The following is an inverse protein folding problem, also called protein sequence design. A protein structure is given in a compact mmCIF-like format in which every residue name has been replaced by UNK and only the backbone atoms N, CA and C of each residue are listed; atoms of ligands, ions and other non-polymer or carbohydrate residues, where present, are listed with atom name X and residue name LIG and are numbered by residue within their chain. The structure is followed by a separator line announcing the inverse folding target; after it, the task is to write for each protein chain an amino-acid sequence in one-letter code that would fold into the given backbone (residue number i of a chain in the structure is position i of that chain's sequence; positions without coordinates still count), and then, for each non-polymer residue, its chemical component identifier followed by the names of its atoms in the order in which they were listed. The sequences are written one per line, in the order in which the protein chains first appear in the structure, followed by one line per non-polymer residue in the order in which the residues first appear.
data_IF_135214126366
#
_entry.id   IF_135214126366
#
_cell.length_a   1.000
_cell.length_b   1.000
_cell.length_c   1.000
_cell.angle_alpha   90.00
_cell.angle_beta   90.00
_cell.angle_gamma   90.00
#
_symmetry.space_group_name_H-M   'P 1'
#
loop_
_entity.id
_entity.type
_entity.pdbx_description
1 polymer ?
#
# COMPACT_ATOMS: atom_id res chain seq x y z
N UNK A 1 13.72 -2.39 5.07
CA UNK A 1 14.43 -3.45 6.05
C UNK A 1 14.48 -3.56 7.69
N UNK A 2 15.92 -2.34 7.86
CA UNK A 2 16.05 -1.83 9.19
C UNK A 2 15.09 -1.38 10.12
N UNK A 3 14.01 -0.02 9.07
CA UNK A 3 13.15 0.38 9.80
C UNK A 3 11.65 -0.61 10.35
N UNK A 4 11.77 -1.34 9.64
CA UNK A 4 10.48 -2.87 9.76
C UNK A 4 11.12 -3.51 11.08
N UNK A 5 12.06 -3.92 11.27
CA UNK A 5 13.15 -4.34 12.60
C UNK A 5 12.85 -3.43 13.48
N UNK A 6 13.04 -2.76 13.58
CA UNK A 6 13.31 -1.08 14.67
C UNK A 6 11.72 -1.28 14.96
N UNK A 7 10.90 -1.26 14.37
CA UNK A 7 9.35 -1.11 14.50
C UNK A 7 8.52 -2.41 15.28
N UNK A 8 8.72 -3.84 14.53
CA UNK A 8 8.60 -4.43 15.39
C UNK A 8 9.42 -5.19 16.86
N UNK A 9 10.56 -4.77 17.04
CA UNK A 9 11.35 -4.34 18.59
C UNK A 9 10.28 -3.70 19.09
N UNK A 10 10.04 -2.27 18.81
CA UNK A 10 9.45 -1.43 19.79
C UNK A 10 7.64 -2.06 19.53
N UNK A 11 7.38 -2.54 18.85
CA UNK A 11 5.92 -3.43 19.11
C UNK A 11 5.64 -4.37 20.30
N UNK A 12 6.82 -5.35 20.00
CA UNK A 12 7.22 -6.32 20.99
C UNK A 12 7.44 -5.09 22.28
N UNK A 13 8.68 -4.81 22.59
CA UNK A 13 9.06 -4.12 24.06
C UNK A 13 7.19 -3.71 24.56
N UNK A 14 6.99 -2.64 23.64
CA UNK A 14 5.21 -2.07 23.97
C UNK A 14 4.39 -3.06 24.58
N UNK A 15 4.47 -4.21 23.87
CA UNK A 15 3.55 -5.87 24.32
C UNK A 15 3.87 -6.15 25.51
N UNK A 16 5.28 -6.26 25.73
CA UNK A 16 5.98 -6.99 27.16
C UNK A 16 5.55 -5.44 28.51
N UNK A 17 5.77 -4.26 27.75
CA UNK A 17 5.56 -3.24 29.09
C UNK A 17 4.31 -3.21 29.53
N UNK A 18 3.29 -3.20 28.69
CA UNK A 18 1.53 -3.43 28.82
C UNK A 18 1.26 -4.65 29.69
N UNK A 19 1.91 -5.76 29.17
CA UNK A 19 1.64 -7.07 30.08
C UNK A 19 2.28 -6.85 31.62
N UNK A 20 3.91 -5.80 31.82
CA UNK A 20 4.00 -5.97 32.84
C UNK A 20 3.37 -5.24 33.64
N UNK A 21 2.50 -4.11 33.27
CA UNK A 21 1.77 -3.10 34.41
C UNK A 21 1.03 -3.97 34.32
N UNK A 22 -0.02 -4.62 33.53
CA UNK A 22 -1.08 -5.16 33.95
C UNK A 22 -0.78 -7.06 35.03
N UNK A 23 0.31 -7.34 35.06
CA UNK A 23 0.37 -8.54 35.67
C UNK A 23 0.31 -8.21 37.25
N UNK A 24 0.03 -6.90 37.64
CA UNK A 24 -0.01 -6.09 38.97
C UNK A 24 -1.38 -7.05 39.81
N UNK A 25 -2.25 -7.68 38.80
CA UNK A 25 -3.58 -8.32 38.86
C UNK A 25 -3.95 -9.37 38.47
N UNK A 26 -3.51 -10.71 39.25
CA UNK A 26 -2.76 -11.45 38.98
C UNK A 26 -4.17 -12.91 38.27
N UNK A 27 -5.11 -12.34 38.63
CA UNK A 27 -6.87 -13.60 38.40
C UNK A 27 -7.32 -12.91 36.52
N UNK A 28 -7.00 -11.89 36.19
CA UNK A 28 -7.62 -12.28 35.01
C UNK A 28 -6.94 -12.08 33.70
N UNK A 29 -5.38 -12.23 33.93
CA UNK A 29 -4.44 -11.66 33.36
C UNK A 29 -3.95 -13.58 32.45
N UNK A 30 -4.11 -14.68 32.29
CA UNK A 30 -3.83 -15.26 31.51
C UNK A 30 -4.24 -14.92 30.08
N UNK A 31 -5.05 -15.04 29.81
CA UNK A 31 -5.90 -15.57 28.45
C UNK A 31 -5.82 -14.19 27.57
N UNK A 32 -6.35 -12.77 27.93
CA UNK A 32 -6.03 -11.74 27.11
C UNK A 32 -4.58 -11.40 26.89
N UNK A 33 -3.58 -11.65 28.19
CA UNK A 33 -1.63 -11.52 28.28
C UNK A 33 -1.34 -11.86 27.25
N UNK A 34 -1.94 -13.52 27.05
CA UNK A 34 -1.62 -14.67 26.31
C UNK A 34 -1.86 -13.68 24.84
N UNK A 35 -2.95 -13.47 24.47
CA UNK A 35 -3.55 -13.52 22.90
C UNK A 35 -2.92 -11.56 22.50
N UNK A 36 -2.83 -10.86 23.55
CA UNK A 36 -2.47 -9.64 23.41
C UNK A 36 -0.81 -9.64 22.91
N UNK A 37 0.10 -10.90 23.83
CA UNK A 37 1.49 -10.70 23.80
C UNK A 37 2.00 -11.70 22.10
N UNK A 38 0.66 -12.78 21.79
CA UNK A 38 0.92 -13.86 20.60
C UNK A 38 0.58 -12.31 19.42
N UNK A 39 -0.51 -11.16 19.67
CA UNK A 39 -0.57 -10.63 19.02
C UNK A 39 1.06 -9.83 18.15
N UNK A 40 1.24 -9.37 19.24
CA UNK A 40 2.34 -8.43 19.42
C UNK A 40 4.04 -9.23 18.78
N UNK A 41 3.65 -10.36 19.49
CA UNK A 41 4.97 -11.06 18.37
C UNK A 41 4.36 -11.81 17.64
N UNK A 42 4.05 -12.56 16.71
CA UNK A 42 3.36 -12.74 15.45
C UNK A 42 3.23 -12.23 14.11
N UNK A 43 2.09 -10.95 14.43
CA UNK A 43 1.68 -9.87 14.07
C UNK A 43 2.49 -9.53 13.06
N UNK A 44 3.78 -8.57 13.73
CA UNK A 44 4.89 -8.10 12.80
C UNK A 44 5.78 -9.20 12.04
N UNK A 45 5.91 -9.94 12.34
CA UNK A 45 6.56 -11.09 11.50
C UNK A 45 5.99 -11.25 10.30
N UNK A 46 4.88 -11.64 10.61
CA UNK A 46 3.76 -11.98 9.41
C UNK A 46 3.68 -11.11 8.32
N UNK A 47 3.18 -9.75 8.90
CA UNK A 47 2.79 -8.47 8.25
C UNK A 47 4.11 -8.38 7.56
N UNK A 48 5.25 -8.25 8.09
CA UNK A 48 6.44 -7.95 7.31
C UNK A 48 6.95 -8.24 6.37
N UNK A 49 7.01 -10.49 6.47
CA UNK A 49 7.17 -11.56 5.27
C UNK A 49 6.38 -11.09 4.29
N UNK A 50 5.02 -10.65 4.36
CA UNK A 50 3.82 -10.36 3.70
C UNK A 50 4.43 -9.38 2.92
N UNK A 51 4.14 -8.19 3.74
CA UNK A 51 5.03 -6.73 2.86
C UNK A 51 6.21 -6.61 1.70
N UNK A 52 6.96 -7.86 2.13
CA UNK A 52 8.32 -7.96 1.37
C UNK A 52 7.96 -8.89 0.10
N UNK A 53 7.28 -10.07 0.05
CA UNK A 53 6.95 -10.55 -0.76
C UNK A 53 6.06 -10.20 -1.83
N UNK A 54 4.64 -9.15 -1.32
CA UNK A 54 3.95 -8.69 -2.16
C UNK A 54 5.15 -7.49 -2.84
N UNK A 55 6.08 -6.36 -2.43
CA UNK A 55 7.01 -5.57 -2.60
C UNK A 55 7.81 -6.50 -3.62
N UNK A 56 8.29 -7.42 -3.56
CA UNK A 56 9.45 -8.42 -4.62
C UNK A 56 8.18 -8.37 -5.88
N UNK A 57 7.03 -8.91 -5.93
CA UNK A 57 6.58 -9.20 -7.11
C UNK A 57 5.67 -8.13 -7.55
N UNK A 58 5.60 -6.76 -7.11
CA UNK A 58 5.18 -5.61 -7.65
C UNK A 58 6.58 -4.92 -8.38
N UNK A 59 7.64 -5.13 -7.81
CA UNK A 59 9.24 -4.61 -8.78
C UNK A 59 9.49 -6.05 -9.60
N UNK A 60 8.95 -6.79 -9.76
CA UNK A 60 9.53 -8.09 -10.85
C UNK A 60 8.14 -7.55 -11.70
N UNK A 61 7.37 -7.46 -11.39
CA UNK A 61 5.72 -6.80 -12.45
C UNK A 61 6.31 -5.72 -12.93
N UNK A 62 6.83 -4.75 -12.67
CA UNK A 62 7.58 -2.87 -13.10
C UNK A 62 8.58 -3.88 -13.84
N UNK A 63 9.67 -4.43 -13.67
CA UNK A 63 10.47 -4.58 -14.36
C UNK A 63 10.02 -5.39 -15.70
N UNK A 64 9.24 -6.10 -15.56
CA UNK A 64 8.87 -6.58 -16.73
C UNK A 64 7.83 -6.17 -18.00
N UNK A 65 7.26 -4.86 -16.86
CA UNK A 65 6.36 -4.06 -18.01
C UNK A 65 7.58 -3.21 -18.74
N UNK A 66 8.77 -2.33 -17.92
CA UNK A 66 9.75 -1.74 -18.46
C UNK A 66 10.80 -2.50 -19.39
N UNK A 67 10.64 -3.74 -19.83
CA UNK A 67 11.30 -5.22 -20.29
C UNK A 67 10.40 -4.79 -21.21
N UNK A 68 9.07 -4.67 -21.53
CA UNK A 68 7.93 -4.58 -22.62
C UNK A 68 8.35 -3.54 -23.19
N UNK A 69 7.87 -2.43 -22.71
CA UNK A 69 8.27 -1.08 -23.50
C UNK A 69 9.56 -1.36 -24.21
N UNK A 70 10.84 -1.12 -23.45
CA UNK A 70 11.73 -1.52 -24.31
C UNK A 70 11.67 -2.10 -25.73
N UNK A 71 11.50 -3.20 -25.27
CA UNK A 71 11.33 -4.32 -26.72
C UNK A 71 10.06 -3.98 -27.53
N UNK A 72 9.79 -3.35 -27.20
CA UNK A 72 8.07 -1.79 -28.05
C UNK A 72 9.06 -1.12 -29.11
N UNK A 73 10.04 -0.10 -27.86
CA UNK A 73 10.92 0.87 -28.70
C UNK A 73 11.97 0.36 -29.83
N UNK A 74 12.46 -0.74 -29.34
CA UNK A 74 13.12 -1.54 -30.31
C UNK A 74 12.64 -1.82 -31.31
N UNK A 75 11.63 -2.22 -31.60
CA UNK A 75 10.63 -2.64 -33.07
C UNK A 75 10.72 -1.67 -33.58
N UNK A 76 9.93 -0.15 -32.80
CA UNK A 76 9.33 0.63 -33.33
C UNK A 76 10.91 1.19 -34.18
N UNK A 77 12.16 1.52 -33.18
CA UNK A 77 13.42 2.16 -33.95
C UNK A 77 13.83 1.52 -35.06
N UNK A 78 13.46 0.76 -35.75
CA UNK A 78 13.28 -0.18 -36.82
C UNK A 78 14.54 -0.12 -38.07
N UNK A 79 15.55 -0.32 -36.75
CA UNK A 79 17.09 -0.61 -37.33
C UNK A 79 17.54 -1.97 -38.24
N UNK A 80 16.50 -2.82 -38.31
CA UNK A 80 16.94 -4.35 -38.89
C UNK A 80 16.12 -4.82 -39.97
N UNK A 81 16.05 -5.69 -40.63
CA UNK A 81 16.17 -6.51 -41.61
C UNK A 81 14.37 -6.77 -41.41
N UNK A 82 13.43 -6.84 -42.36
CA UNK A 82 12.32 -7.42 -42.41
C UNK A 82 11.46 -8.41 -41.41
N UNK A 83 12.41 -9.18 -41.69
CA UNK A 83 12.26 -10.99 -41.02
C UNK A 83 12.10 -10.24 -39.25
N UNK A 84 13.25 -9.34 -38.80
CA UNK A 84 13.78 -9.36 -37.21
C UNK A 84 12.33 -8.90 -37.50
N UNK A 85 11.48 -7.46 -37.55
CA UNK A 85 10.43 -6.95 -37.11
C UNK A 85 9.39 -7.73 -36.90
N UNK A 86 8.93 -8.67 -37.86
CA UNK A 86 7.87 -9.62 -37.43
C UNK A 86 8.15 -10.33 -36.46
N UNK A 87 9.30 -11.09 -36.17
CA UNK A 87 9.76 -11.79 -35.16
C UNK A 87 9.53 -10.94 -33.60
N UNK A 88 10.02 -9.80 -33.91
CA UNK A 88 9.67 -8.37 -32.70
C UNK A 88 8.32 -8.57 -32.13
N UNK A 89 7.40 -7.92 -33.18
CA UNK A 89 6.50 -8.00 -33.00
C UNK A 89 5.51 -9.20 -32.32
N UNK A 90 5.55 -10.81 -32.82
CA UNK A 90 5.02 -11.44 -32.10
C UNK A 90 5.95 -11.88 -30.83
N UNK A 91 7.00 -11.56 -30.62
CA UNK A 91 7.25 -10.94 -29.22
C UNK A 91 6.46 -10.48 -28.29
N UNK A 92 6.33 -9.16 -28.84
CA UNK A 92 5.47 -8.12 -28.28
C UNK A 92 4.50 -8.51 -28.03
N UNK A 93 3.92 -9.16 -28.78
CA UNK A 93 2.22 -9.60 -28.59
C UNK A 93 1.90 -10.67 -27.56
N UNK A 94 3.26 -11.70 -27.58
CA UNK A 94 3.34 -12.69 -26.62
C UNK A 94 3.34 -12.58 -25.46
N UNK A 95 4.84 -11.56 -25.08
CA UNK A 95 5.06 -11.31 -23.90
C UNK A 95 3.87 -10.22 -23.81
N UNK A 96 3.04 -9.45 -23.53
CA UNK A 96 2.22 -8.41 -23.52
C UNK A 96 1.18 -9.27 -23.03
N UNK A 97 0.41 -10.38 -23.55
CA UNK A 97 -0.57 -11.85 -22.84
C UNK A 97 0.37 -12.09 -21.81
N UNK A 98 1.32 -12.74 -21.45
CA UNK A 98 1.69 -13.60 -20.54
C UNK A 98 2.08 -12.71 -19.64
N UNK A 99 2.10 -10.90 -19.26
CA UNK A 99 2.20 -10.20 -18.06
C UNK A 99 0.96 -9.57 -17.87
N UNK A 100 0.03 -9.59 -18.44
CA UNK A 100 -1.44 -9.14 -18.73
C UNK A 100 -1.27 -10.56 -17.73
N UNK A 101 -1.55 -11.51 -17.69
CA UNK A 101 -1.98 -12.59 -17.11
C UNK A 101 -2.00 -12.81 -15.83
N UNK A 102 -0.07 -12.56 -16.23
CA UNK A 102 0.61 -12.89 -14.45
C UNK A 102 0.34 -11.78 -13.63
N UNK A 103 -0.04 -10.57 -14.15
CA UNK A 103 -0.37 -9.25 -13.40
C UNK A 103 -2.52 -9.52 -12.57
N UNK A 104 -2.66 -10.41 -13.54
CA UNK A 104 -4.21 -10.58 -13.28
C UNK A 104 -4.41 -11.52 -11.84
N UNK A 105 -2.84 -12.79 -12.32
CA UNK A 105 -2.94 -13.84 -11.07
C UNK A 105 -2.25 -13.25 -9.81
N UNK A 106 -1.15 -12.17 -9.96
CA UNK A 106 -0.87 -11.78 -9.38
C UNK A 106 -1.86 -10.68 -8.18
N UNK A 107 -2.64 -10.14 -8.81
CA UNK A 107 -3.63 -9.47 -8.07
C UNK A 107 -4.98 -10.75 -7.54
N UNK A 108 -4.90 -11.26 -7.80
CA UNK A 108 -5.85 -12.56 -7.22
C UNK A 108 -5.30 -12.93 -6.24
N UNK A 109 -4.10 -13.32 -6.46
CA UNK A 109 -3.02 -13.95 -5.10
C UNK A 109 -2.98 -12.74 -4.22
N UNK A 110 -3.25 -11.52 -4.36
CA UNK A 110 -2.24 -10.68 -3.63
C UNK A 110 -3.39 -9.62 -2.59
N UNK A 111 -4.33 -9.20 -3.87
CA UNK A 111 -5.51 -8.04 -3.64
C UNK A 111 -5.99 -8.05 -2.27
N UNK A 112 -6.25 -8.91 -1.92
CA UNK A 112 -7.07 -9.50 -0.44
C UNK A 112 -6.04 -9.29 0.49
N UNK A 113 -4.76 -9.00 0.70
CA UNK A 113 -3.65 -9.40 1.48
C UNK A 113 -3.28 -7.18 1.42
N UNK A 114 -3.33 -6.78 -0.02
CA UNK A 114 -2.91 -5.63 0.37
C UNK A 114 -4.11 -4.88 0.65
N UNK A 115 -5.28 -5.24 0.51
CA UNK A 115 -6.68 -4.54 0.93
C UNK A 115 -6.69 -4.76 2.37
N UNK A 116 -6.13 -5.67 3.52
CA UNK A 116 -6.04 -6.22 4.54
C UNK A 116 -4.77 -4.88 5.36
N UNK A 117 -4.19 -5.45 4.78
CA UNK A 117 -2.88 -4.13 4.82
C UNK A 117 -3.09 -2.34 4.83
N UNK A 118 -3.86 -2.06 3.75
CA UNK A 118 -4.35 -0.89 3.57
C UNK A 118 -5.35 -0.28 4.91
N UNK A 119 -5.99 -1.04 4.84
CA UNK A 119 -6.77 -0.56 6.33
C UNK A 119 -6.16 -0.74 7.23
N UNK A 120 -5.25 -1.78 7.50
CA UNK A 120 -5.06 -1.97 9.00
C UNK A 120 -4.01 -0.92 8.65
N UNK A 121 -3.39 -0.18 8.07
CA UNK A 121 -2.03 1.31 7.96
C UNK A 121 -3.13 2.31 8.38
N UNK A 122 -4.05 2.08 7.44
CA UNK A 122 -4.78 4.23 8.02
C UNK A 122 -5.89 4.00 9.42
N UNK A 123 -5.96 2.55 9.80
CA UNK A 123 -6.65 2.63 11.14
C UNK A 123 -5.08 3.00 12.10
N UNK A 124 -4.18 2.61 11.83
CA UNK A 124 -2.94 2.65 12.45
C UNK A 124 -2.59 4.30 12.68
N UNK A 125 -2.69 4.67 10.92
CA UNK A 125 -2.12 6.11 11.27
C UNK A 125 -3.33 6.85 11.89
N UNK A 126 -4.74 6.56 12.08
CA UNK A 126 -5.75 7.34 12.85
C UNK A 126 -5.56 7.94 14.03
N UNK A 127 -5.24 5.99 14.46
CA UNK A 127 -4.82 5.91 16.13
C UNK A 127 -3.79 6.76 16.51
N UNK A 128 -2.53 6.92 15.69
CA UNK A 128 -1.27 7.93 15.94
C UNK A 128 -1.47 9.11 16.41
N UNK A 129 -2.37 9.95 14.52
CA UNK A 129 -2.54 10.94 14.81
C UNK A 129 -3.52 11.67 16.34
N UNK A 130 -4.47 10.62 16.42
CA UNK A 130 -5.58 11.26 17.50
C UNK A 130 -4.40 11.57 19.31
N UNK A 131 -3.75 10.27 18.78
CA UNK A 131 -3.18 10.18 20.22
C UNK A 131 -1.94 10.70 20.44
N UNK A 132 -1.46 11.43 19.06
CA UNK A 132 -0.39 12.61 19.08
C UNK A 132 -0.88 14.04 19.04
N UNK A 133 -2.09 13.83 18.63
CA UNK A 133 -2.97 15.22 19.05
C UNK A 133 -2.99 15.50 20.41
N UNK A 134 -3.90 14.30 20.86
CA UNK A 134 -4.56 14.11 22.46
C UNK A 134 -3.24 14.40 23.53
N UNK A 135 -1.89 14.01 23.19
CA UNK A 135 -0.67 14.22 23.98
C UNK A 135 -0.13 15.29 23.59
N UNK A 136 -0.32 16.04 22.60
CA UNK A 136 0.55 17.68 22.34
C UNK A 136 -0.28 18.55 23.51
N UNK A 137 -2.12 18.24 24.37
CA UNK A 137 -2.94 18.63 25.08
C UNK A 137 -2.58 18.35 26.04
N UNK A 138 -1.65 17.45 26.66
CA UNK A 138 -1.21 16.85 27.55
C UNK A 138 -0.15 16.84 28.40
N UNK A 139 0.64 17.43 27.56
CA UNK A 139 2.45 18.03 27.71
C UNK A 139 2.21 19.43 28.04
N UNK A 140 1.13 20.67 27.51
CA UNK A 140 0.96 21.77 28.01
C UNK A 140 0.83 21.69 29.87
N UNK A 141 -0.14 21.00 29.94
CA UNK A 141 -1.08 21.09 31.19
C UNK A 141 -0.90 20.01 32.52
N UNK A 142 0.12 19.04 32.83
CA UNK A 142 0.42 18.48 33.75
C UNK A 142 1.67 17.35 34.37
N UNK A 143 1.54 16.53 35.10
CA UNK A 143 2.37 15.72 35.07
C UNK A 143 2.87 14.71 34.63
N UNK A 144 4.07 14.54 34.09
CA UNK A 144 4.31 13.36 33.14
C UNK A 144 4.30 11.92 33.88
N UNK A 145 3.40 11.18 33.35
CA UNK A 145 4.02 9.59 34.02
C UNK A 145 4.61 9.26 33.00
N UNK A 146 6.20 8.22 33.08
CA UNK A 146 7.06 8.30 31.98
C UNK A 146 6.12 7.05 31.15
N UNK A 147 5.57 6.01 31.81
CA UNK A 147 4.83 4.99 30.91
C UNK A 147 3.65 5.62 29.97
N UNK A 148 2.95 6.70 30.00
CA UNK A 148 2.25 7.54 29.06
C UNK A 148 2.62 7.89 27.80
N UNK A 149 4.22 8.42 28.32
CA UNK A 149 4.85 8.97 27.21
C UNK A 149 5.96 7.95 26.25
N UNK A 150 5.83 6.42 26.79
CA UNK A 150 6.51 5.85 25.82
C UNK A 150 5.29 5.13 25.43
N UNK A 151 3.78 4.84 25.15
CA UNK A 151 3.08 4.43 24.61
C UNK A 151 2.73 5.44 23.90
N UNK A 152 2.39 6.83 24.45
CA UNK A 152 1.89 7.55 22.88
C UNK A 152 3.70 7.75 21.90
N UNK A 153 4.32 7.86 22.35
CA UNK A 153 6.01 7.72 21.10
C UNK A 153 5.48 5.92 20.44
N UNK A 154 5.31 4.95 21.27
CA UNK A 154 4.98 3.68 20.43
C UNK A 154 4.11 4.24 19.15
N UNK A 155 3.03 4.52 19.82
CA UNK A 155 1.90 5.07 18.87
C UNK A 155 1.95 5.78 17.83
N UNK A 156 2.84 7.05 17.82
CA UNK A 156 2.99 7.88 17.12
C UNK A 156 4.08 6.96 16.20
N UNK A 157 5.28 6.09 16.60
CA UNK A 157 6.31 5.86 15.77
C UNK A 157 5.45 4.50 14.61
N UNK A 158 4.41 3.72 15.36
CA UNK A 158 4.07 2.88 14.54
C UNK A 158 2.95 4.16 13.44
N UNK A 159 2.52 4.75 13.98
CA UNK A 159 1.93 5.65 12.66
C UNK A 159 2.67 5.97 11.72
N UNK A 160 3.73 7.08 11.70
CA UNK A 160 4.55 7.28 11.18
C UNK A 160 5.31 6.02 10.15
N UNK A 161 5.05 4.88 10.60
CA UNK A 161 5.55 3.67 9.88
C UNK A 161 4.43 3.22 9.00
N UNK A 162 3.40 3.45 9.32
CA UNK A 162 2.06 2.71 8.71
C UNK A 162 2.18 3.70 7.30
N UNK A 163 2.27 5.12 7.54
CA UNK A 163 2.19 6.25 6.87
C UNK A 163 3.53 6.44 5.75
N UNK A 164 4.51 5.67 6.14
CA UNK A 164 5.53 5.54 4.87
C UNK A 164 5.58 3.98 4.15
N UNK A 165 4.97 2.88 4.62
CA UNK A 165 4.47 1.69 4.26
C UNK A 165 3.26 2.02 2.81
N UNK A 166 2.48 2.72 3.24
CA UNK A 166 1.03 3.34 2.84
C UNK A 166 1.44 4.11 1.32
N UNK A 167 2.38 5.03 1.64
CA UNK A 167 2.94 5.69 1.23
C UNK A 167 4.07 4.99 -0.38
N UNK A 168 4.67 4.14 0.51
CA UNK A 168 5.42 2.82 -0.71
C UNK A 168 4.73 2.45 -1.60
N UNK A 169 3.61 2.00 -1.20
CA UNK A 169 2.53 0.67 -1.71
C UNK A 169 1.85 2.09 -3.14
N UNK A 170 1.04 3.04 -2.67
CA UNK A 170 0.76 4.41 -3.40
C UNK A 170 2.22 4.58 -4.28
N UNK A 171 3.22 4.94 -3.99
CA UNK A 171 4.28 5.39 -5.08
C UNK A 171 4.53 3.81 -6.21
N UNK A 172 4.31 2.64 -5.57
CA UNK A 172 4.66 1.29 -6.82
C UNK A 172 3.22 1.66 -7.37
N UNK A 173 1.98 1.75 -6.62
CA UNK A 173 0.98 1.59 -7.48
C UNK A 173 0.58 2.87 -8.93
N UNK A 174 1.60 4.14 -8.35
CA UNK A 174 1.27 5.08 -10.04
C UNK A 174 2.90 4.46 -10.62
N UNK A 175 3.70 4.04 -10.30
CA UNK A 175 4.69 3.92 -11.06
C UNK A 175 3.72 2.80 -12.11
N UNK A 176 3.32 2.00 -11.84
CA UNK A 176 3.06 0.44 -12.37
C UNK A 176 1.76 1.23 -13.66
N UNK A 177 0.66 2.06 -13.20
CA UNK A 177 -0.21 2.61 -13.61
C UNK A 177 0.45 3.60 -15.45
N UNK A 178 1.73 4.52 -14.33
CA UNK A 178 2.28 5.42 -15.34
C UNK A 178 2.97 3.98 -16.65
N UNK A 179 3.94 3.06 -16.16
CA UNK A 179 4.42 2.23 -17.26
C UNK A 179 2.81 1.35 -18.16
N UNK A 180 2.04 1.39 -17.70
CA UNK A 180 1.14 0.44 -18.33
C UNK A 180 0.51 1.42 -18.92
N UNK A 181 0.66 2.31 -19.17
CA UNK A 181 -0.30 3.72 -20.12
C UNK A 181 1.37 3.90 -20.71
N UNK A 182 2.22 4.32 -20.34
CA UNK A 182 3.55 3.91 -22.03
C UNK A 182 3.36 2.81 -22.29
N UNK A 183 3.35 1.60 -22.26
CA UNK A 183 3.39 0.69 -22.98
C UNK A 183 1.95 0.71 -23.98
N UNK A 184 0.58 1.09 -23.45
CA UNK A 184 -0.85 1.21 -24.33
C UNK A 184 -0.01 2.35 -25.27
N UNK A 185 0.36 3.37 -25.44
CA UNK A 185 0.68 4.31 -25.99
C UNK A 185 1.99 3.83 -27.21
N UNK A 186 2.84 3.21 -26.53
CA UNK A 186 4.01 2.40 -27.66
C UNK A 186 3.02 1.61 -28.31
N UNK A 187 2.14 0.58 -27.85
CA UNK A 187 1.58 -0.55 -28.25
C UNK A 187 0.94 -0.12 -29.79
N UNK A 188 -0.12 1.01 -29.30
CA UNK A 188 -1.19 2.20 -30.32
C UNK A 188 -0.25 2.57 -31.16
N UNK A 189 1.21 3.13 -31.59
CA UNK A 189 1.86 3.69 -32.04
C UNK A 189 2.66 2.18 -32.83
N UNK A 190 3.09 1.48 -32.35
CA UNK A 190 3.45 0.05 -33.43
C UNK A 190 2.06 0.00 -34.24
N UNK A 191 1.02 -0.25 -33.81
CA UNK A 191 -0.18 -0.44 -34.34
C UNK A 191 -0.45 0.21 -35.69
N UNK A 192 -0.26 1.67 -35.50
CA UNK A 192 -0.15 3.14 -36.43
C UNK A 192 0.91 2.22 -37.71
N UNK A 193 2.09 2.42 -36.74
CA UNK A 193 3.36 2.49 -37.78
C UNK A 193 3.38 1.03 -38.46
N UNK A 194 3.05 0.16 -37.98
CA UNK A 194 3.25 -1.63 -38.26
C UNK A 194 1.52 -1.78 -39.44
N UNK A 195 1.11 -0.96 -39.32
CA UNK A 195 -0.31 -1.11 -39.98
C UNK A 195 -0.68 -2.03 -41.21
N UNK A 196 0.57 -2.35 -42.32
CA UNK A 196 0.99 -2.20 -43.33
C UNK A 196 1.49 -3.24 -44.17
N UNK A 197 2.59 -3.72 -42.49
CA UNK A 197 3.57 -5.31 -42.36
C UNK A 197 2.39 -6.36 -41.75
N UNK A 198 1.79 -5.52 -40.83
CA UNK A 198 0.90 -7.00 -40.22
C UNK A 198 -0.16 -7.67 -41.15
N UNK A 199 -0.59 -8.78 -40.44
CA UNK A 199 -1.34 -9.84 -41.19
C UNK A 199 -2.64 -9.38 -40.52
N UNK A 200 -3.52 -9.63 -40.49
CA UNK A 200 -5.04 -9.19 -40.50
C UNK A 200 -5.00 -9.81 -39.17
N UNK A 201 -4.78 -11.46 -38.58
CA UNK A 201 -4.56 -11.67 -37.30
C UNK A 201 -3.65 -10.79 -36.34
N UNK A 202 -2.59 -10.24 -36.32
CA UNK A 202 -1.47 -9.94 -35.87
C UNK A 202 -2.13 -8.42 -34.95
N UNK A 203 -3.28 -8.13 -36.83
CA UNK A 203 -3.81 -6.29 -36.22
C UNK A 203 -4.31 -6.78 -34.62
N UNK A 204 -5.38 -7.45 -35.37
CA UNK A 204 -6.70 -8.23 -34.00
C UNK A 204 -6.22 -8.53 -33.21
N UNK A 205 -4.73 -9.35 -32.61
CA UNK A 205 -4.21 -9.32 -31.88
C UNK A 205 -3.90 -8.52 -30.80
N UNK A 206 -3.31 -7.54 -31.59
CA UNK A 206 -2.17 -6.04 -31.58
C UNK A 206 -4.19 -5.43 -30.50
N UNK A 207 -4.60 -5.48 -31.11
CA UNK A 207 -5.89 -4.50 -30.71
C UNK A 207 -6.61 -4.92 -29.78
N UNK A 208 -6.90 -6.49 -29.31
CA UNK A 208 -7.37 -6.97 -28.33
C UNK A 208 -6.13 -6.64 -26.76
N UNK A 209 -4.81 -6.54 -26.91
CA UNK A 209 -3.87 -5.94 -26.15
C UNK A 209 -4.07 -5.04 -25.72
N UNK A 210 -4.35 -4.12 -26.74
CA UNK A 210 -4.29 -2.79 -26.49
C UNK A 210 -5.20 -2.40 -25.42
N UNK A 211 -6.72 -2.75 -25.79
CA UNK A 211 -7.92 -2.68 -25.39
C UNK A 211 -7.93 -3.64 -23.70
N UNK A 212 -7.13 -4.39 -23.52
CA UNK A 212 -6.77 -5.27 -21.88
C UNK A 212 -5.88 -4.40 -21.41
N UNK A 213 -4.84 -3.62 -21.93
CA UNK A 213 -3.91 -2.31 -21.39
C UNK A 213 -5.22 -1.12 -20.87
N UNK A 214 -5.73 -1.34 -21.66
CA UNK A 214 -6.70 0.02 -21.49
C UNK A 214 -7.52 -0.19 -20.15
N UNK A 215 -8.62 -1.23 -20.32
CA UNK A 215 -9.43 -1.97 -19.42
C UNK A 215 -8.71 -2.53 -18.28
N UNK A 216 -7.32 -2.58 -17.66
CA UNK A 216 -7.15 -3.50 -16.74
C UNK A 216 -6.32 -1.76 -15.97
N UNK A 217 -6.46 -1.88 -14.94
CA UNK A 217 -5.74 -1.02 -13.83
C UNK A 217 -4.72 -1.84 -13.72
N UNK A 218 -3.52 -1.51 -13.28
CA UNK A 218 -2.45 -2.59 -13.07
C UNK A 218 -2.53 -2.43 -11.32
N UNK A 219 -3.29 -2.00 -10.49
CA UNK A 219 -3.55 -2.51 -9.15
C UNK A 219 -4.64 -2.03 -8.39
N UNK A 220 -5.96 -3.09 -8.58
CA UNK A 220 -6.79 -2.52 -7.88
C UNK A 220 -7.40 -3.89 -7.04
N UNK A 221 -7.13 -3.50 -5.58
CA UNK A 221 -7.29 -4.52 -4.99
C UNK A 221 -8.05 -5.31 -4.62
N UNK A 222 -9.38 -5.80 -4.85
CA UNK A 222 -10.53 -6.81 -5.19
C UNK A 222 -11.49 -6.06 -5.59
N UNK A 223 -11.20 -4.81 -6.55
CA UNK A 223 -11.80 -3.93 -7.49
C UNK A 223 -12.33 -3.25 -6.70
N UNK A 224 -11.87 -2.41 -5.99
CA UNK A 224 -12.24 -1.42 -4.72
C UNK A 224 -11.98 -0.09 -4.95
N UNK A 225 -10.62 -0.02 -5.53
CA UNK A 225 -9.97 1.32 -6.01
C UNK A 225 -8.59 1.16 -6.37
N UNK A 226 -8.22 2.09 -7.09
CA UNK A 226 -6.89 2.07 -8.03
C UNK A 226 -6.13 2.42 -6.86
N UNK A 227 -4.77 1.51 -6.81
CA UNK A 227 -3.69 2.24 -5.44
C UNK A 227 -2.38 3.56 -6.49
N UNK A 228 -3.28 4.35 -6.17
CA UNK A 228 -2.35 5.63 -6.93
C UNK A 228 -2.40 7.04 -6.06
N UNK A 229 -1.68 7.87 -6.12
CA UNK A 229 -1.42 9.31 -5.33
C UNK A 229 -2.62 9.85 -5.30
N UNK A 230 -3.79 9.76 -5.97
CA UNK A 230 -5.40 10.27 -6.24
C UNK A 230 -6.12 9.50 -5.21
N UNK A 231 -5.83 8.26 -4.74
CA UNK A 231 -6.67 8.10 -3.76
C UNK A 231 -6.14 8.23 -2.54
N UNK A 232 -4.66 8.39 -2.69
CA UNK A 232 -3.70 8.92 -1.08
C UNK A 232 -4.27 10.15 -0.80
N UNK A 233 -3.93 10.91 -1.59
CA UNK A 233 -5.01 12.22 -1.32
C UNK A 233 -6.25 12.36 -0.73
N UNK A 234 -7.07 11.57 -1.37
CA UNK A 234 -8.83 11.47 -0.77
C UNK A 234 -8.56 10.86 0.57
N UNK A 235 -7.73 9.84 0.76
CA UNK A 235 -7.72 9.17 2.25
C UNK A 235 -7.16 10.27 3.21
N UNK A 236 -6.08 10.91 2.64
CA UNK A 236 -5.33 11.88 3.50
C UNK A 236 -6.66 12.92 4.28
N UNK A 237 -7.26 13.19 3.05
CA UNK A 237 -8.07 14.38 3.46
C UNK A 237 -9.56 13.66 3.90
N UNK A 238 -9.88 12.74 4.13
CA UNK A 238 -10.93 11.34 4.85
C UNK A 238 -10.36 11.31 6.50
N UNK A 239 -8.93 11.27 6.74
CA UNK A 239 -8.14 10.94 8.05
C UNK A 239 -8.08 11.73 8.40
N UNK A 240 -7.85 12.71 7.94
CA UNK A 240 -7.79 14.58 8.84
C UNK A 240 -9.21 14.91 9.23
N UNK A 241 -10.42 14.55 8.21
CA UNK A 241 -11.23 15.17 8.82
C UNK A 241 -11.95 14.28 10.29
N UNK A 242 -11.55 13.10 9.70
CA UNK A 242 -11.51 11.84 11.54
C UNK A 242 -11.21 12.17 12.16
N UNK A 243 -10.08 13.12 12.05
CA UNK A 243 -8.87 13.37 13.35
C UNK A 243 -9.75 14.48 14.06
N UNK A 244 -10.03 15.39 12.89
CA UNK A 244 -10.77 16.99 13.27
C UNK A 244 -12.23 16.54 14.31
N UNK A 245 -12.58 15.35 14.03
CA UNK A 245 -13.97 15.21 14.63
C UNK A 245 -13.36 14.30 15.77
N UNK A 246 -12.68 13.71 16.03
CA UNK A 246 -12.39 12.41 17.23
C UNK A 246 -11.79 14.27 18.34
N UNK A 247 -11.11 15.01 17.88
CA UNK A 247 -10.64 15.73 18.67
C UNK A 247 -11.76 17.04 19.43
N UNK A 248 -12.51 17.26 18.09
CA UNK A 248 -14.07 18.19 18.62
C UNK A 248 -15.14 17.61 19.88
N UNK A 249 -15.23 16.26 19.75
CA UNK A 249 -15.80 15.50 20.74
C UNK A 249 -15.07 15.23 21.89
N UNK A 250 -13.69 14.63 22.16
CA UNK A 250 -13.23 14.68 23.34
C UNK A 250 -12.98 16.26 24.07
N UNK A 251 -13.03 17.71 23.15
CA UNK A 251 -12.91 18.92 23.47
C UNK A 251 -14.67 18.78 24.39
N UNK A 252 -15.44 18.05 23.98
CA UNK A 252 -17.05 18.75 24.07
C UNK A 252 -17.34 18.13 25.50
N UNK A 253 -17.04 16.61 25.40
CA UNK A 253 -16.88 15.87 26.67
C UNK A 253 -16.23 15.90 28.10
N UNK A 254 -15.30 17.34 28.13
CA UNK A 254 -14.76 17.78 28.95
C UNK A 254 -15.11 19.52 29.47
N UNK A 255 -16.49 19.28 29.27
CA UNK A 255 -16.73 20.81 29.58
C UNK A 255 -17.36 20.65 31.12
N UNK A 256 -16.73 21.14 32.14
CA UNK A 256 -17.16 20.83 32.95
C UNK A 256 -19.00 21.29 33.48
N UNK A 257 -19.39 19.97 34.37
CA UNK A 257 -20.59 20.17 35.27
C UNK A 257 -20.63 21.22 36.41
N UNK A 258 -20.46 22.71 35.55
CA UNK A 258 -20.21 23.77 36.19
C UNK A 258 -21.73 24.82 36.50
N UNK A 259 -23.04 23.87 36.51
CA UNK A 259 -24.55 24.70 36.23
C UNK A 259 -25.08 24.12 37.34
N UNK A 260 -24.95 23.05 38.37
CA UNK A 260 -25.88 22.44 38.81
C UNK A 260 -25.84 22.85 40.35
N UNK A 261 -25.38 24.38 40.78
CA UNK A 261 -24.99 24.70 42.12
C UNK A 261 -25.62 25.69 42.46
N UNK A 262 -26.70 26.19 42.23
CA UNK A 262 -27.66 27.79 42.22
C UNK A 262 -28.75 27.61 43.28
#
# INVERSE_FOLDING_TARGET
MLALIVCSFFTVAFGVYVLIDHITDASQVTVLGACVLSYYVFLPPITSASLELILFTLGFIKESLDHLEQTAQEVLAGGKLHSDRKSGLKKVIKDGYELTYSMKEAEDMFGGMIMYMYILYNIMITCGLFFGVSFLGVLVGSSFSGGHLFCTLSIVTSAVLGFTILYYFLQIGQQLSDSYQGIRDRLEQLLIEEAETMSTRQRTEMDVLINRFANTTPLRPKDTFDMNYSTGASLGGLLLTYVIVLVQFKDSGSAPSAVLSG
#
